data_IF_336715518576
#
_entry.id   IF_336715518576
#
_cell.length_a   1.000
_cell.length_b   1.000
_cell.length_c   1.000
_cell.angle_alpha   90.00
_cell.angle_beta   90.00
_cell.angle_gamma   90.00
#
_symmetry.space_group_name_H-M   'P 1'
#
loop_
_entity.id
_entity.type
_entity.pdbx_description
1 polymer ?
#
# COMPACT_ATOMS: atom_id res chain seq x y z
N UNK A 1 -24.86 16.40 24.55
CA UNK A 1 -23.17 16.65 24.74
C UNK A 1 -22.38 15.77 25.62
N UNK A 2 -21.33 15.12 24.86
CA UNK A 2 -20.20 14.46 25.64
C UNK A 2 -20.64 13.87 27.07
N UNK A 3 -19.68 12.49 26.98
CA UNK A 3 -18.48 11.88 26.82
C UNK A 3 -18.46 10.75 27.24
N UNK A 4 -17.25 9.95 26.72
CA UNK A 4 -17.23 8.45 26.40
C UNK A 4 -17.36 7.99 27.83
N UNK A 5 -17.64 6.37 28.41
CA UNK A 5 -16.92 5.95 29.88
C UNK A 5 -16.09 5.03 29.14
N UNK A 6 -14.76 4.94 29.69
CA UNK A 6 -13.50 4.08 30.13
C UNK A 6 -13.99 2.26 29.91
N UNK A 7 -13.26 1.44 29.84
CA UNK A 7 -13.38 0.12 29.81
C UNK A 7 -13.57 -0.25 30.84
N UNK A 8 -14.16 -2.18 30.99
CA UNK A 8 -13.59 -2.74 31.85
C UNK A 8 -13.87 -4.05 31.18
N UNK A 9 -12.63 -4.61 31.14
CA UNK A 9 -12.49 -6.47 30.79
C UNK A 9 -13.47 -7.44 30.46
N UNK A 10 -13.65 -7.83 29.68
CA UNK A 10 -13.56 -9.81 29.69
C UNK A 10 -14.51 -10.59 29.94
N UNK A 11 -15.47 -10.65 28.64
CA UNK A 11 -15.64 -12.09 28.31
C UNK A 11 -16.48 -12.63 27.56
N UNK A 12 -15.75 -13.21 26.17
CA UNK A 12 -17.12 -13.36 24.82
C UNK A 12 -17.82 -12.96 24.60
N UNK A 13 -17.61 -12.29 23.48
CA UNK A 13 -19.09 -11.57 23.03
C UNK A 13 -18.96 -11.90 21.86
N UNK A 14 -19.95 -12.84 20.56
CA UNK A 14 -20.13 -12.70 19.71
C UNK A 14 -20.69 -11.45 19.17
N UNK A 15 -19.65 -10.43 18.48
CA UNK A 15 -20.10 -9.29 17.56
C UNK A 15 -19.65 -9.37 16.35
N UNK A 16 -20.02 -8.99 15.42
CA UNK A 16 -19.68 -8.44 13.79
C UNK A 16 -19.26 -7.43 13.86
N UNK A 17 -17.45 -7.50 13.45
CA UNK A 17 -16.76 -5.87 13.12
C UNK A 17 -16.56 -6.14 11.31
N UNK A 18 -17.34 -5.63 10.86
CA UNK A 18 -16.66 -4.93 9.38
C UNK A 18 -15.95 -3.44 9.92
N UNK A 19 -14.91 -3.49 9.85
CA UNK A 19 -14.08 -2.02 9.19
C UNK A 19 -12.90 -1.46 9.62
N UNK A 20 -12.26 -1.33 8.20
CA UNK A 20 -10.18 -1.11 7.95
C UNK A 20 -10.21 -0.34 9.12
N UNK A 21 -8.73 -0.59 9.37
CA UNK A 21 -7.66 0.12 9.70
C UNK A 21 -7.84 0.35 10.68
N UNK A 22 -6.37 0.23 11.95
CA UNK A 22 -5.02 0.48 12.23
C UNK A 22 -4.49 -0.96 12.92
N UNK A 23 -3.24 -1.45 12.02
CA UNK A 23 -2.49 -2.08 12.19
C UNK A 23 -1.50 -1.50 13.37
N UNK A 24 -1.56 -1.53 14.97
CA UNK A 24 -1.19 -1.34 15.93
C UNK A 24 -0.25 -2.30 16.95
N UNK A 25 0.73 -3.39 16.29
CA UNK A 25 1.95 -3.82 16.89
C UNK A 25 2.01 -4.60 15.94
N UNK A 26 3.37 -4.85 15.84
CA UNK A 26 4.17 -5.92 14.97
C UNK A 26 4.69 -7.20 15.39
N UNK A 27 3.55 -7.94 15.63
CA UNK A 27 4.55 -9.60 15.90
C UNK A 27 4.41 -10.12 14.52
N UNK A 28 4.14 -9.75 13.48
CA UNK A 28 4.23 -10.46 12.05
C UNK A 28 5.18 -9.21 11.55
N UNK A 29 6.82 -9.44 11.05
CA UNK A 29 7.32 -8.61 10.04
C UNK A 29 6.00 -8.43 8.61
N UNK A 30 5.48 -7.57 8.97
CA UNK A 30 4.22 -7.60 7.63
C UNK A 30 5.16 -7.01 6.65
N UNK A 31 5.35 -8.39 5.60
CA UNK A 31 5.79 -7.75 3.97
C UNK A 31 4.86 -6.59 3.49
N UNK A 32 5.02 -5.75 3.55
CA UNK A 32 4.42 -4.45 3.36
C UNK A 32 4.57 -4.48 1.13
N UNK A 33 3.66 -5.05 0.95
CA UNK A 33 3.88 -6.07 -0.89
C UNK A 33 2.34 -5.20 -1.51
N UNK A 34 2.47 -5.16 -2.57
CA UNK A 34 1.58 -4.87 -3.57
C UNK A 34 0.70 -6.13 -3.30
N UNK A 35 -0.85 -5.95 -3.59
CA UNK A 35 -1.53 -7.57 -2.96
C UNK A 35 -2.40 -7.11 -4.70
N UNK A 36 -2.77 -5.77 -4.85
CA UNK A 36 -3.66 -5.33 -6.24
C UNK A 36 -2.27 -4.32 -6.85
N UNK A 37 -3.07 -3.97 -7.55
CA UNK A 37 -2.26 -3.07 -9.13
C UNK A 37 -3.37 -2.02 -9.62
N UNK A 38 -2.79 -0.41 -9.92
CA UNK A 38 -3.68 0.14 -10.35
C UNK A 38 -3.36 -0.05 -11.86
N UNK A 39 -4.38 0.17 -12.82
CA UNK A 39 -4.20 0.82 -14.28
C UNK A 39 -4.00 2.07 -14.51
N UNK A 40 -4.62 2.69 -13.61
CA UNK A 40 -4.69 4.64 -13.87
C UNK A 40 -3.22 5.30 -14.10
N UNK A 41 -3.19 5.92 -15.06
CA UNK A 41 -2.53 6.85 -14.76
C UNK A 41 -2.02 7.87 -13.54
N UNK A 42 -0.70 7.88 -13.08
CA UNK A 42 -0.35 8.51 -12.21
C UNK A 42 -0.70 9.98 -12.58
N UNK A 43 -1.12 10.80 -12.18
CA UNK A 43 -0.62 12.68 -12.79
C UNK A 43 0.75 12.77 -12.50
N UNK A 44 0.40 13.99 -13.68
CA UNK A 44 2.50 14.28 -13.95
C UNK A 44 2.64 15.22 -12.59
N UNK A 45 1.24 16.11 -12.02
CA UNK A 45 1.46 16.53 -10.92
C UNK A 45 2.03 16.12 -9.63
N UNK A 46 2.15 14.52 -9.54
CA UNK A 46 2.59 13.80 -8.65
C UNK A 46 4.11 13.80 -8.67
N UNK A 47 4.52 14.63 -8.07
CA UNK A 47 6.42 14.12 -7.91
C UNK A 47 6.92 12.77 -7.62
N UNK A 48 7.57 12.10 -8.37
CA UNK A 48 8.01 10.89 -7.70
C UNK A 48 9.26 10.62 -7.66
N UNK A 49 9.60 9.98 -6.84
CA UNK A 49 11.06 10.53 -5.89
C UNK A 49 11.81 9.21 -6.90
N UNK A 50 11.30 8.02 -6.78
CA UNK A 50 12.03 6.81 -7.81
C UNK A 50 10.96 5.78 -7.87
N UNK A 51 11.24 4.47 -8.43
CA UNK A 51 10.26 3.03 -8.21
C UNK A 51 10.69 2.29 -7.95
N UNK A 52 10.17 1.01 -7.63
CA UNK A 52 10.71 0.04 -7.54
C UNK A 52 9.58 -1.18 -8.05
N UNK A 53 10.24 -2.09 -8.86
CA UNK A 53 9.97 -3.45 -9.41
C UNK A 53 9.83 -4.34 -8.33
N UNK A 54 8.41 -4.60 -8.02
CA UNK A 54 7.95 -5.96 -7.19
C UNK A 54 7.84 -7.03 -8.17
N UNK A 55 8.58 -8.26 -7.33
CA UNK A 55 8.20 -9.33 -8.06
C UNK A 55 6.86 -10.41 -7.80
N UNK A 56 5.83 -10.71 -8.29
CA UNK A 56 4.76 -11.98 -7.96
C UNK A 56 5.31 -12.68 -7.16
N UNK A 57 4.77 -12.87 -5.86
CA UNK A 57 5.31 -13.85 -5.05
C UNK A 57 3.69 -13.50 -4.26
N UNK A 58 3.06 -14.95 -4.04
CA UNK A 58 1.73 -14.72 -3.61
C UNK A 58 2.31 -14.52 -1.97
N UNK A 59 1.14 -13.72 -1.08
CA UNK A 59 -0.13 -12.68 -1.94
C UNK A 59 0.09 -11.61 -2.91
N UNK A 60 1.30 -11.23 -2.73
CA UNK A 60 1.78 -10.60 -3.27
C UNK A 60 1.85 -10.59 -4.96
N UNK A 61 1.33 -9.42 -5.65
CA UNK A 61 1.51 -8.99 -7.09
C UNK A 61 2.59 -8.66 -7.75
N UNK A 62 2.99 -8.71 -8.56
CA UNK A 62 3.74 -8.57 -9.90
C UNK A 62 3.83 -6.53 -9.88
N UNK A 63 4.18 -5.91 -9.61
CA UNK A 63 3.73 -4.42 -9.61
C UNK A 63 4.72 -3.88 -9.65
N UNK A 64 5.11 -2.61 -10.26
CA UNK A 64 5.69 -1.35 -9.72
C UNK A 64 5.12 -0.24 -8.72
N UNK A 65 6.47 -0.59 -7.93
CA UNK A 65 5.75 0.46 -6.68
C UNK A 65 6.64 2.07 -6.95
N UNK A 66 5.95 3.31 -7.18
CA UNK A 66 6.08 4.59 -7.34
C UNK A 66 6.21 4.87 -5.82
N UNK A 67 7.30 5.30 -5.43
CA UNK A 67 7.86 6.12 -4.38
C UNK A 67 7.38 8.01 -4.27
N UNK A 68 6.71 8.41 -3.57
CA UNK A 68 6.50 9.88 -3.69
C UNK A 68 6.61 10.44 -2.34
N UNK A 69 6.95 11.49 -2.14
CA UNK A 69 7.05 12.30 -0.83
C UNK A 69 6.00 11.85 0.23
N UNK A 70 4.38 11.14 -0.24
CA UNK A 70 3.29 11.23 0.55
C UNK A 70 3.15 9.78 0.71
N UNK A 71 3.26 9.18 -0.55
CA UNK A 71 2.45 7.55 -0.62
C UNK A 71 3.53 7.37 -1.29
N UNK A 72 2.95 5.75 -1.64
CA UNK A 72 3.54 4.72 -2.44
C UNK A 72 2.25 4.22 -3.33
N UNK A 73 2.52 4.08 -4.92
CA UNK A 73 1.62 3.98 -5.74
C UNK A 73 2.21 2.38 -6.45
N UNK A 74 1.00 1.51 -6.13
CA UNK A 74 1.12 0.26 -6.84
C UNK A 74 0.43 0.32 -8.21
N UNK A 75 1.76 0.28 -9.29
CA UNK A 75 0.83 0.41 -10.68
C UNK A 75 1.19 -0.81 -11.63
N UNK A 76 0.46 -1.52 -12.45
CA UNK A 76 0.71 -2.84 -13.53
C UNK A 76 1.88 -2.37 -14.09
N UNK A 77 2.72 -3.63 -14.20
CA UNK A 77 4.25 -3.33 -15.07
C UNK A 77 3.80 -3.57 -16.28
N UNK A 78 2.42 -4.29 -16.92
CA UNK A 78 1.90 -4.37 -18.26
C UNK A 78 1.82 -3.39 -19.13
N UNK A 79 1.08 -2.30 -17.78
CA UNK A 79 0.23 -0.98 -18.84
C UNK A 79 1.31 0.15 -19.69
N UNK A 80 1.14 0.16 -20.85
CA UNK A 80 1.80 1.24 -21.89
C UNK A 80 2.27 2.22 -21.15
N UNK A 81 1.71 3.22 -20.38
CA UNK A 81 2.52 4.02 -20.17
C UNK A 81 3.19 4.05 -18.80
N UNK A 82 3.34 2.72 -18.24
CA UNK A 82 4.71 2.72 -17.41
C UNK A 82 5.73 2.76 -17.80
N UNK A 83 6.38 2.03 -19.06
CA UNK A 83 7.59 2.27 -19.84
C UNK A 83 7.95 3.88 -19.86
N UNK A 84 7.17 4.85 -20.35
CA UNK A 84 7.07 5.94 -20.74
C UNK A 84 7.83 6.78 -19.14
N UNK A 85 6.56 6.44 -18.23
CA UNK A 85 6.69 6.92 -16.76
C UNK A 85 7.74 6.56 -16.13
N UNK A 86 8.57 5.41 -16.46
CA UNK A 86 10.01 4.91 -15.84
C UNK A 86 11.05 6.00 -16.27
N UNK A 87 10.72 5.89 -17.44
CA UNK A 87 12.04 6.62 -18.59
C UNK A 87 12.36 8.18 -17.61
N UNK A 88 13.60 8.44 -17.04
CA UNK A 88 13.88 9.48 -16.23
C UNK A 88 13.62 9.15 -14.72
N UNK A 89 13.45 8.49 -14.31
CA UNK A 89 13.17 7.56 -12.74
C UNK A 89 13.94 6.85 -12.20
N UNK A 90 14.90 7.12 -11.10
CA UNK A 90 15.62 6.09 -10.67
C UNK A 90 14.80 5.04 -9.77
N UNK A 91 15.50 3.63 -10.17
CA UNK A 91 15.12 2.58 -9.79
C UNK A 91 15.95 2.19 -8.37
N UNK A 92 14.73 2.45 -7.44
CA UNK A 92 15.51 1.98 -6.11
C UNK A 92 15.43 0.33 -5.72
N UNK A 93 16.69 0.05 -5.46
CA UNK A 93 17.28 -1.40 -5.34
C UNK A 93 17.27 -1.31 -4.01
N UNK A 94 16.65 -2.57 -3.44
CA UNK A 94 16.96 -2.59 -1.59
C UNK A 94 18.30 -3.01 -1.49
#
# INVERSE_FOLDING_TARGET
>A
ELKDPHEEFSSCCYCICDLDYTDRRPTRVGVSCCKEVSKARIPPAIKLIGYKHQNALSPCVDAIIFYTEKEKYCSDPKVRWIKDRLKGLEQIMD
#
